data_IF_918664688055
#
_entry.id   IF_918664688055
#
_cell.length_a   1.000
_cell.length_b   1.000
_cell.length_c   1.000
_cell.angle_alpha   90.00
_cell.angle_beta   90.00
_cell.angle_gamma   90.00
#
_symmetry.space_group_name_H-M   'P 1'
#
loop_
_entity.id
_entity.type
_entity.pdbx_description
1 polymer ?
#
# COMPACT_ATOMS: atom_id res chain seq x y z
N UNK A 1 50.05 1.79 1.87
CA UNK A 1 49.08 1.26 2.75
C UNK A 1 49.71 1.28 4.07
N UNK A 2 50.25 -0.21 3.84
CA UNK A 2 51.52 -0.83 5.18
C UNK A 2 51.63 0.30 5.89
N UNK A 3 52.89 1.48 5.35
CA UNK A 3 53.11 3.03 6.04
C UNK A 3 52.48 3.71 6.26
N UNK A 4 51.28 3.52 6.30
CA UNK A 4 50.06 4.34 6.90
C UNK A 4 49.75 3.61 8.41
N UNK A 5 49.20 2.26 7.93
CA UNK A 5 49.22 1.88 9.68
C UNK A 5 50.46 2.26 10.63
N UNK A 6 51.29 1.64 9.89
CA UNK A 6 52.67 2.15 11.06
C UNK A 6 52.81 3.16 11.73
N UNK A 7 52.27 4.30 10.96
CA UNK A 7 52.53 5.55 11.19
C UNK A 7 51.22 5.86 11.86
N UNK A 8 50.61 4.71 12.20
CA UNK A 8 49.11 5.06 12.92
C UNK A 8 47.92 6.03 12.23
N UNK A 9 48.08 5.65 10.85
CA UNK A 9 47.40 7.19 10.31
C UNK A 9 46.06 6.06 9.90
N UNK A 10 46.25 4.63 9.77
CA UNK A 10 44.58 3.84 9.53
C UNK A 10 44.76 2.67 10.37
N UNK A 11 43.62 2.49 10.46
CA UNK A 11 43.34 0.90 11.14
C UNK A 11 43.53 -0.57 10.07
N UNK A 12 44.00 -1.66 10.46
CA UNK A 12 43.77 -2.88 9.80
C UNK A 12 42.76 -3.47 10.39
N UNK A 13 42.04 -4.07 10.00
CA UNK A 13 41.24 -5.56 10.54
C UNK A 13 42.10 -6.47 10.89
N UNK A 14 42.59 -6.78 12.25
CA UNK A 14 43.07 -8.10 12.52
C UNK A 14 42.60 -9.34 12.55
N UNK A 15 40.92 -9.49 12.80
CA UNK A 15 40.51 -10.79 13.13
C UNK A 15 38.95 -10.40 12.73
N UNK A 16 38.27 -11.63 11.68
CA UNK A 16 37.04 -11.46 12.22
C UNK A 16 36.74 -12.34 12.76
N UNK A 17 35.44 -12.40 13.56
CA UNK A 17 34.73 -13.82 14.35
C UNK A 17 33.28 -14.32 13.41
N UNK A 18 33.74 -15.30 12.33
CA UNK A 18 32.21 -15.82 11.54
C UNK A 18 31.08 -15.71 12.38
N UNK A 19 31.33 -16.55 13.48
CA UNK A 19 30.33 -17.35 14.20
C UNK A 19 29.57 -16.13 14.97
N UNK A 20 30.19 -15.19 15.32
CA UNK A 20 29.93 -13.73 15.48
C UNK A 20 28.65 -13.00 14.44
N UNK A 21 29.62 -13.28 13.37
CA UNK A 21 28.72 -12.76 12.20
C UNK A 21 27.42 -12.95 11.77
N UNK A 22 27.84 -14.49 11.58
CA UNK A 22 26.75 -14.99 11.07
C UNK A 22 25.41 -15.01 12.43
N UNK A 23 26.03 -15.12 13.70
CA UNK A 23 24.69 -14.51 14.82
C UNK A 23 24.44 -13.36 14.58
N UNK A 24 25.03 -12.12 14.08
CA UNK A 24 24.23 -10.69 14.00
C UNK A 24 23.84 -11.06 12.62
N UNK A 25 24.16 -11.10 11.59
CA UNK A 25 22.95 -11.29 10.35
C UNK A 25 21.78 -12.20 10.78
N UNK A 26 21.63 -13.11 11.22
CA UNK A 26 20.56 -13.86 11.50
C UNK A 26 19.66 -12.89 12.47
N UNK A 27 20.59 -12.00 13.96
CA UNK A 27 19.78 -11.32 14.46
C UNK A 27 18.91 -10.58 13.24
N UNK A 28 19.95 -9.48 12.46
CA UNK A 28 19.42 -8.24 11.70
C UNK A 28 18.10 -9.47 10.73
N UNK A 29 18.22 -9.99 10.33
CA UNK A 29 16.92 -11.26 9.39
C UNK A 29 16.29 -11.49 10.16
N UNK A 30 15.92 -11.89 11.58
CA UNK A 30 14.81 -11.77 12.58
C UNK A 30 14.44 -10.40 12.75
N UNK A 31 15.19 -9.62 13.12
CA UNK A 31 14.31 -8.28 13.55
C UNK A 31 13.52 -7.84 12.35
N UNK A 32 14.04 -8.04 10.59
CA UNK A 32 13.61 -7.62 9.42
C UNK A 32 12.28 -7.84 9.60
N UNK A 33 12.26 -9.12 9.39
CA UNK A 33 11.01 -10.14 9.40
C UNK A 33 9.61 -9.65 10.21
N UNK A 34 10.50 -9.48 11.74
CA UNK A 34 9.35 -9.19 12.85
C UNK A 34 8.49 -7.78 12.06
N UNK A 35 9.82 -6.61 12.02
CA UNK A 35 9.30 -5.45 11.60
C UNK A 35 8.42 -5.22 10.28
N UNK A 36 8.62 -5.68 9.56
CA UNK A 36 7.81 -6.03 7.79
C UNK A 36 6.29 -6.48 8.28
N UNK A 37 6.33 -7.88 9.42
CA UNK A 37 5.46 -7.96 9.61
C UNK A 37 4.37 -7.36 10.76
N UNK A 38 4.67 -6.35 11.03
CA UNK A 38 4.50 -5.47 12.50
C UNK A 38 3.42 -4.24 11.39
N UNK A 39 4.19 -3.90 10.03
CA UNK A 39 4.33 -2.57 9.36
C UNK A 39 2.92 -3.75 8.36
N UNK A 40 3.10 -4.60 7.76
CA UNK A 40 2.21 -5.51 7.03
C UNK A 40 0.78 -5.50 7.43
N UNK A 41 0.69 -5.83 9.23
CA UNK A 41 -0.36 -5.99 9.71
C UNK A 41 -0.95 -4.28 9.37
N UNK A 42 -0.17 -3.88 10.62
CA UNK A 42 -0.28 -1.84 10.12
C UNK A 42 -1.00 -1.26 9.31
N UNK A 43 -0.41 -1.68 7.53
CA UNK A 43 -1.21 -1.21 6.47
C UNK A 43 -2.82 -2.33 6.35
N UNK A 44 -2.95 -3.11 6.91
CA UNK A 44 -4.07 -4.00 6.61
C UNK A 44 -4.95 -3.37 7.38
N UNK A 45 -4.56 -3.14 8.54
CA UNK A 45 -5.32 -2.16 9.51
C UNK A 45 -6.10 -1.09 9.06
N UNK A 46 -5.44 -0.30 8.24
CA UNK A 46 -5.36 0.62 7.71
C UNK A 46 -6.57 0.82 6.59
N UNK A 47 -6.15 -0.52 5.77
CA UNK A 47 -6.91 -0.21 4.79
C UNK A 47 -8.30 -0.61 5.09
N UNK A 48 -8.29 -1.71 6.27
CA UNK A 48 -9.93 -2.21 6.90
C UNK A 48 -10.73 -1.40 7.31
N UNK A 49 -9.64 -0.14 8.10
CA UNK A 49 -10.45 0.83 8.71
C UNK A 49 -11.37 1.80 7.57
N UNK A 50 -10.08 2.22 6.28
CA UNK A 50 -10.50 2.97 5.75
C UNK A 50 -12.18 2.13 4.65
N UNK A 51 -11.80 0.94 4.38
CA UNK A 51 -13.34 0.45 4.11
C UNK A 51 -14.30 0.17 5.11
N UNK A 52 -14.17 0.10 6.44
CA UNK A 52 -15.34 0.09 7.27
C UNK A 52 -15.89 1.81 7.40
N UNK A 53 -14.92 3.01 6.97
CA UNK A 53 -16.06 4.16 7.04
C UNK A 53 -16.53 3.93 5.67
N UNK A 54 -16.23 4.19 4.67
CA UNK A 54 -16.84 4.20 3.71
C UNK A 54 -18.24 2.92 3.59
N UNK A 55 -18.12 2.01 3.82
CA UNK A 55 -19.34 0.80 3.79
C UNK A 55 -20.25 1.17 5.09
N UNK A 56 -20.03 2.23 5.98
CA UNK A 56 -20.80 2.66 7.00
C UNK A 56 -21.36 4.18 6.17
N UNK A 57 -20.98 4.58 5.34
CA UNK A 57 -21.38 5.67 4.41
C UNK A 57 -22.50 5.36 3.25
N UNK A 58 -22.22 4.67 2.85
CA UNK A 58 -22.42 3.29 1.44
C UNK A 58 -24.45 2.90 2.60
N UNK A 59 -23.82 2.22 3.65
CA UNK A 59 -25.20 2.09 4.25
C UNK A 59 -26.36 3.10 4.44
N UNK A 60 -25.44 4.39 5.02
CA UNK A 60 -26.58 5.58 5.03
C UNK A 60 -27.23 6.30 3.77
N UNK A 61 -26.16 6.02 2.69
CA UNK A 61 -26.77 6.30 1.31
C UNK A 61 -28.23 5.37 1.05
N UNK A 62 -27.44 4.29 0.98
CA UNK A 62 -28.52 3.05 0.73
C UNK A 62 -29.91 3.06 1.49
N UNK A 63 -29.96 3.45 2.82
CA UNK A 63 -30.89 4.15 3.99
C UNK A 63 -32.05 5.22 3.01
N UNK A 64 -30.89 5.65 2.85
CA UNK A 64 -31.85 7.43 2.28
C UNK A 64 -32.20 7.11 0.92
N UNK A 65 -31.76 6.20 0.42
CA UNK A 65 -32.64 5.88 -0.71
C UNK A 65 -34.15 5.50 -1.01
N UNK A 66 -34.22 4.03 -0.01
CA UNK A 66 -35.31 3.31 0.76
C UNK A 66 -36.26 4.21 1.20
N UNK A 67 -35.78 5.08 1.80
CA UNK A 67 -36.19 6.78 2.47
C UNK A 67 -37.01 7.22 1.22
N UNK A 68 -36.08 7.56 0.18
CA UNK A 68 -36.85 8.13 -1.25
C UNK A 68 -37.87 7.15 -1.77
N UNK A 69 -37.89 5.89 -1.69
CA UNK A 69 -38.48 4.90 -2.49
C UNK A 69 -39.92 5.01 -1.57
N UNK A 70 -39.90 4.98 -0.07
CA UNK A 70 -40.99 5.33 0.57
C UNK A 70 -41.59 6.76 0.76
N UNK A 71 -40.60 7.33 0.57
CA UNK A 71 -41.41 9.49 0.47
C UNK A 71 -42.37 9.34 -0.75
N UNK A 72 -41.80 8.93 -2.40
CA UNK A 72 -42.35 8.33 -3.14
C UNK A 72 -43.83 7.52 -3.08
N UNK A 73 -43.84 6.72 -2.76
CA UNK A 73 -45.12 6.12 -2.58
C UNK A 73 -46.06 6.50 -1.83
N UNK A 74 -45.35 7.33 -0.45
CA UNK A 74 -46.51 8.40 0.10
C UNK A 74 -47.27 9.58 -0.64
N UNK A 75 -46.24 9.93 -1.48
CA UNK A 75 -46.00 10.95 -2.56
C UNK A 75 -46.88 11.34 -3.51
N UNK A 76 -47.25 9.65 -4.04
CA UNK A 76 -47.88 9.23 -5.03
C UNK A 76 -49.46 9.21 -4.68
N UNK A 77 -49.53 7.89 -3.67
CA UNK A 77 -50.72 8.18 -2.49
C UNK A 77 -51.93 9.59 -2.42
N UNK A 78 -50.47 10.62 -2.08
CA UNK A 78 -51.03 11.50 -1.37
C UNK A 78 -51.68 12.60 -2.63
N UNK A 79 -51.08 12.73 -3.97
CA UNK A 79 -51.29 13.84 -4.99
C UNK A 79 -51.94 12.86 -6.37
N UNK A 80 -52.27 11.52 -6.03
CA UNK A 80 -53.18 10.74 -7.16
C UNK A 80 -55.06 10.33 -6.14
N UNK A 81 -54.65 10.50 -4.91
CA UNK A 81 -56.12 10.66 -4.63
C UNK A 81 -57.09 11.45 -4.64
N UNK A 82 -57.42 12.79 -4.37
CA UNK A 82 -57.79 13.91 -4.98
C UNK A 82 -58.21 13.54 -5.85
N UNK A 83 -57.27 13.61 -7.17
CA UNK A 83 -57.70 13.29 -8.39
C UNK A 83 -58.78 12.30 -8.58
N UNK A 84 -58.36 11.33 -8.29
CA UNK A 84 -59.62 9.81 -8.24
C UNK A 84 -60.64 10.16 -7.78
N UNK A 85 -60.76 11.06 -6.40
CA UNK A 85 -61.82 11.30 -6.06
C UNK A 85 -62.75 12.42 -6.94
N UNK A 86 -61.95 13.25 -7.46
CA UNK A 86 -62.57 14.11 -8.30
C UNK A 86 -63.29 13.49 -9.51
N UNK A 87 -62.68 12.34 -10.22
CA UNK A 87 -63.32 11.44 -11.36
C UNK A 87 -64.01 10.94 -11.35
N UNK A 88 -63.87 10.18 -10.03
CA UNK A 88 -65.57 9.36 -9.52
C UNK A 88 -66.55 10.05 -8.68
N UNK A 89 -66.47 11.14 -8.53
CA UNK A 89 -67.64 12.00 -7.83
C UNK A 89 -67.82 12.59 -9.53
N UNK A 90 -67.23 13.24 -10.45
CA UNK A 90 -67.66 13.31 -11.46
C UNK A 90 -68.48 12.29 -12.41
N UNK A 91 -67.47 11.61 -12.49
CA UNK A 91 -68.55 9.95 -12.88
C UNK A 91 -69.74 9.79 -12.74
N UNK A 92 -69.69 9.77 -11.45
CA UNK A 92 -71.37 9.19 -10.61
C UNK A 92 -72.19 10.62 -11.01
N UNK A 93 -71.58 11.83 -11.10
CA UNK A 93 -72.85 12.78 -11.53
C UNK A 93 -73.34 12.75 -12.68
N UNK A 94 -72.21 12.98 -13.83
CA UNK A 94 -72.39 12.28 -15.11
C UNK A 94 -73.36 11.28 -15.75
N UNK A 95 -73.46 10.08 -14.53
CA UNK A 95 -73.89 8.69 -14.82
C UNK A 95 -75.33 8.58 -14.26
N UNK A 96 -75.94 9.62 -13.13
CA UNK A 96 -76.88 10.44 -12.55
C UNK A 96 -77.69 10.92 -13.64
N UNK A 97 -76.80 12.02 -13.96
CA UNK A 97 -77.46 12.82 -15.24
C UNK A 97 -77.91 12.07 -16.46
N UNK A 98 -77.51 11.44 -16.96
CA UNK A 98 -77.39 10.17 -18.13
C UNK A 98 -78.29 10.51 -19.11
N UNK A 99 -78.71 11.36 -20.09
CA UNK A 99 -79.66 11.38 -20.63
C UNK A 99 -80.20 12.57 -20.52
N UNK A 100 -79.88 13.81 -19.66
CA UNK A 100 -80.62 14.98 -19.15
C UNK A 100 -79.84 15.95 -20.19
N UNK A 101 -80.38 17.25 -19.67
CA UNK A 101 -79.99 18.72 -20.65
C UNK A 101 -78.87 19.02 -19.19
N UNK A 102 -77.60 19.65 -19.54
CA UNK A 102 -77.48 20.13 -18.51
C UNK A 102 -77.61 21.36 -18.01
N UNK A 103 -77.75 21.92 -17.02
CA UNK A 103 -78.43 23.36 -16.86
C UNK A 103 -77.27 24.92 -16.88
N UNK A 104 -76.36 23.30 -16.23
CA UNK A 104 -74.83 24.70 -16.31
C UNK A 104 -73.99 23.78 -16.78
N UNK A 105 -72.66 24.32 -17.21
CA UNK A 105 -71.42 23.99 -17.82
C UNK A 105 -70.78 23.01 -16.90
N UNK A 106 -70.41 21.45 -17.24
CA UNK A 106 -70.00 20.97 -16.26
C UNK A 106 -68.37 21.00 -16.23
N UNK A 107 -67.77 21.42 -15.42
CA UNK A 107 -65.95 21.32 -15.33
C UNK A 107 -65.66 20.31 -14.35
N UNK A 108 -64.43 20.18 -14.70
CA UNK A 108 -63.49 19.13 -13.94
C UNK A 108 -63.45 19.82 -12.49
N UNK A 109 -63.14 19.91 -11.51
CA UNK A 109 -62.63 20.12 -10.52
C UNK A 109 -61.85 20.43 -10.13
N UNK A 110 -61.15 21.78 -9.78
CA UNK A 110 -59.41 22.29 -10.14
C UNK A 110 -58.86 22.21 -11.73
N UNK A 111 -59.64 22.31 -12.15
CA UNK A 111 -59.59 22.19 -13.83
C UNK A 111 -60.13 22.80 -14.98
N UNK A 112 -59.83 23.96 -15.72
CA UNK A 112 -60.97 24.88 -16.48
C UNK A 112 -61.30 24.60 -17.49
N UNK A 113 -60.97 22.75 -18.08
CA UNK A 113 -61.83 21.70 -18.43
C UNK A 113 -63.13 21.60 -18.43
N UNK A 114 -63.90 21.83 -19.31
CA UNK A 114 -65.49 22.23 -19.83
C UNK A 114 -65.86 20.59 -20.39
N UNK A 115 -66.62 19.66 -19.80
CA UNK A 115 -66.53 18.48 -20.42
C UNK A 115 -67.96 18.26 -21.00
N UNK A 116 -69.03 19.52 -20.31
CA UNK A 116 -70.14 19.44 -20.91
C UNK A 116 -70.86 20.83 -20.73
N UNK A 117 -71.05 21.55 -21.84
CA UNK A 117 -71.79 22.78 -22.13
C UNK A 117 -72.95 22.67 -21.41
N UNK A 118 -73.30 23.97 -21.12
CA UNK A 118 -74.64 24.72 -20.42
C UNK A 118 -75.72 23.95 -22.24
N UNK A 119 -76.93 23.34 -22.24
CA UNK A 119 -77.80 23.07 -22.79
C UNK A 119 -77.59 21.79 -23.83
N UNK A 120 -76.14 20.87 -23.20
CA UNK A 120 -75.99 19.43 -23.94
C UNK A 120 -76.12 18.73 -23.22
N UNK A 121 -76.87 17.32 -23.99
CA UNK A 121 -77.37 15.88 -23.18
C UNK A 121 -76.10 15.36 -23.41
N UNK A 122 -76.24 14.68 -21.75
CA UNK A 122 -75.30 14.36 -21.13
C UNK A 122 -75.11 12.47 -21.79
N UNK A 123 -74.12 12.83 -22.62
CA UNK A 123 -74.02 11.23 -23.42
C UNK A 123 -72.60 10.51 -22.63
N UNK A 124 -72.76 9.17 -23.81
CA UNK A 124 -71.33 8.28 -22.67
C UNK A 124 -70.11 9.06 -23.95
N UNK A 125 -70.05 9.74 -24.35
CA UNK A 125 -68.87 10.28 -25.06
C UNK A 125 -68.66 11.46 -23.96
N UNK A 126 -69.21 12.21 -23.70
CA UNK A 126 -68.66 13.16 -21.86
C UNK A 126 -68.09 12.17 -20.68
N UNK A 127 -68.64 11.00 -20.90
CA UNK A 127 -68.56 10.05 -19.65
C UNK A 127 -66.58 9.89 -20.36
N UNK A 128 -66.35 8.84 -21.13
CA UNK A 128 -64.71 8.69 -21.66
C UNK A 128 -64.48 9.92 -21.92
N UNK A 129 -64.76 11.25 -22.01
CA UNK A 129 -63.90 12.43 -21.98
C UNK A 129 -63.32 12.96 -20.23
N UNK A 130 -64.27 12.73 -19.47
CA UNK A 130 -63.29 12.12 -18.49
C UNK A 130 -62.65 11.24 -17.90
N UNK A 131 -62.80 10.27 -18.26
CA UNK A 131 -62.17 8.69 -17.97
C UNK A 131 -60.46 9.39 -18.79
N UNK A 132 -60.78 9.47 -19.68
CA UNK A 132 -59.21 10.29 -20.64
C UNK A 132 -58.85 11.22 -19.98
N UNK A 133 -59.14 11.88 -19.42
CA UNK A 133 -58.69 13.67 -18.71
C UNK A 133 -58.44 12.93 -17.29
N UNK A 134 -58.78 12.19 -16.63
CA UNK A 134 -58.48 11.62 -14.97
C UNK A 134 -57.30 10.79 -15.80
N UNK A 135 -57.26 9.55 -16.45
CA UNK A 135 -56.09 9.06 -16.85
C UNK A 135 -54.64 10.05 -17.31
N UNK A 136 -55.08 10.84 -17.99
CA UNK A 136 -53.77 12.00 -18.60
C UNK A 136 -53.23 12.20 -17.48
N UNK A 137 -54.11 12.96 -16.98
CA UNK A 137 -53.79 13.36 -15.74
C UNK A 137 -52.64 13.04 -14.72
N UNK A 138 -53.65 11.88 -14.12
CA UNK A 138 -52.47 10.80 -13.33
C UNK A 138 -51.28 10.28 -14.00
N UNK A 139 -50.99 9.67 -15.06
CA UNK A 139 -49.82 10.27 -15.97
C UNK A 139 -49.01 11.36 -16.11
N UNK A 140 -49.37 12.39 -16.17
CA UNK A 140 -48.58 13.31 -15.86
C UNK A 140 -48.01 13.59 -13.97
N UNK A 141 -49.17 13.44 -12.93
CA UNK A 141 -48.58 13.24 -11.89
C UNK A 141 -47.59 11.94 -11.75
N UNK A 142 -47.81 10.86 -11.86
CA UNK A 142 -47.22 9.87 -11.75
C UNK A 142 -45.77 10.08 -12.39
N UNK A 143 -45.87 10.63 -13.56
CA UNK A 143 -44.17 10.95 -14.48
C UNK A 143 -43.11 11.93 -13.56
N UNK A 144 -44.23 12.98 -13.35
CA UNK A 144 -43.65 14.40 -12.45
C UNK A 144 -42.85 13.59 -11.07
N UNK A 145 -43.24 13.38 -10.72
CA UNK A 145 -43.14 12.43 -9.24
C UNK A 145 -42.11 11.32 -9.51
N UNK A 146 -42.12 10.62 -10.41
CA UNK A 146 -40.89 9.09 -10.84
C UNK A 146 -39.74 9.95 -11.90
N UNK A 147 -40.09 11.13 -12.48
CA UNK A 147 -38.62 11.78 -12.56
C UNK A 147 -37.76 12.61 -11.47
N UNK A 148 -38.65 13.16 -10.75
CA UNK A 148 -37.86 14.06 -9.45
C UNK A 148 -37.26 12.77 -8.46
N UNK A 149 -38.19 11.45 -8.39
CA UNK A 149 -37.44 10.27 -7.88
C UNK A 149 -35.93 9.91 -8.84
N UNK A 150 -36.06 9.57 -9.71
CA UNK A 150 -35.20 8.67 -10.86
C UNK A 150 -33.89 9.99 -10.53
N UNK A 151 -34.13 11.48 -10.24
CA UNK A 151 -33.25 12.33 -10.15
C UNK A 151 -32.33 12.34 -8.57
N UNK A 152 -32.99 12.23 -7.81
CA UNK A 152 -32.56 12.15 -6.34
C UNK A 152 -32.02 10.44 -6.37
N UNK A 153 -32.47 9.37 -7.04
CA UNK A 153 -31.06 8.23 -7.26
C UNK A 153 -30.05 8.30 -7.78
N UNK A 154 -30.31 8.91 -8.35
CA UNK A 154 -28.87 8.70 -9.70
C UNK A 154 -28.00 10.46 -8.82
N UNK A 155 -28.57 11.46 -8.32
CA UNK A 155 -27.47 12.02 -7.12
C UNK A 155 -26.73 10.77 -5.91
N UNK A 156 -27.40 9.93 -5.75
CA UNK A 156 -27.21 9.05 -4.62
C UNK A 156 -26.14 8.33 -5.60
N UNK A 157 -26.77 7.38 -6.41
CA UNK A 157 -25.69 6.63 -7.40
C UNK A 157 -24.16 7.29 -8.01
N UNK A 158 -24.43 8.47 -7.71
CA UNK A 158 -22.90 9.30 -8.08
C UNK A 158 -22.30 9.57 -7.21
N UNK A 159 -22.74 9.49 -5.63
CA UNK A 159 -22.67 10.00 -4.24
C UNK A 159 -21.67 8.45 -4.10
N UNK A 160 -22.18 7.61 -4.42
CA UNK A 160 -21.92 5.57 -3.86
C UNK A 160 -20.40 5.64 -4.89
N UNK A 161 -20.38 5.80 -6.49
CA UNK A 161 -19.79 5.66 -7.38
C UNK A 161 -18.04 6.35 -6.74
N UNK A 162 -18.76 8.12 -6.22
CA UNK A 162 -17.22 8.75 -5.33
C UNK A 162 -16.90 8.09 -4.52
N UNK A 163 -17.68 7.63 -3.83
CA UNK A 163 -17.04 7.41 -2.04
C UNK A 163 -16.25 5.97 -2.75
N UNK A 164 -16.89 4.91 -3.46
CA UNK A 164 -16.07 4.18 -4.13
C UNK A 164 -14.81 4.62 -4.63
N UNK A 165 -14.97 5.29 -5.29
CA UNK A 165 -13.53 5.48 -5.95
C UNK A 165 -12.25 6.77 -5.01
N UNK A 166 -12.82 7.31 -4.26
CA UNK A 166 -12.48 7.97 -3.32
C UNK A 166 -11.66 6.75 -2.46
N UNK A 167 -12.42 5.85 -1.92
CA UNK A 167 -12.17 4.58 -1.02
C UNK A 167 -10.46 4.21 -1.71
N UNK A 168 -10.53 3.60 -3.21
CA UNK A 168 -10.03 3.14 -3.81
C UNK A 168 -8.60 3.28 -4.31
N UNK A 169 -8.55 5.38 -4.50
CA UNK A 169 -7.61 6.15 -4.23
C UNK A 169 -6.80 5.99 -2.96
N UNK A 170 -7.48 5.96 -1.96
CA UNK A 170 -6.94 6.37 -0.34
C UNK A 170 -6.41 4.90 -0.22
N UNK A 171 -6.65 3.58 -0.63
CA UNK A 171 -6.16 2.32 -0.29
C UNK A 171 -4.88 2.02 -0.84
N UNK A 172 -5.29 2.50 -2.33
CA UNK A 172 -4.18 2.97 -3.37
C UNK A 172 -2.61 3.70 -2.99
N UNK A 173 -3.02 4.63 -2.58
CA UNK A 173 -2.34 5.65 -1.70
C UNK A 173 -1.33 5.25 -0.72
N UNK A 174 -2.39 4.25 0.53
CA UNK A 174 -1.73 3.42 1.38
C UNK A 174 -0.81 2.47 1.02
N UNK A 175 -0.80 1.93 0.05
CA UNK A 175 -0.05 0.95 -0.59
C UNK A 175 1.43 1.27 -1.26
N UNK A 176 0.80 2.24 -1.85
CA UNK A 176 2.51 2.83 -2.29
C UNK A 176 3.34 3.44 -1.53
N UNK A 177 3.10 4.35 -0.48
CA UNK A 177 3.56 4.80 0.96
C UNK A 177 4.19 3.48 2.16
N UNK A 178 3.66 2.69 2.21
CA UNK A 178 3.86 1.27 2.53
C UNK A 178 5.33 0.61 1.60
N UNK A 179 5.15 0.55 0.07
CA UNK A 179 5.78 0.39 -0.83
C UNK A 179 6.93 1.37 -0.59
N UNK A 180 6.83 2.18 -0.69
CA UNK A 180 8.20 2.74 -1.00
C UNK A 180 9.04 3.20 0.67
N UNK A 181 8.36 3.22 1.70
CA UNK A 181 8.65 2.49 3.15
C UNK A 181 9.64 1.37 3.07
N UNK A 182 9.04 0.47 2.52
CA UNK A 182 9.87 -0.83 2.57
C UNK A 182 10.67 -0.63 1.59
N UNK A 183 10.50 -0.32 0.41
CA UNK A 183 11.92 -0.04 -0.32
C UNK A 183 13.22 0.94 0.36
N UNK A 184 12.40 1.70 1.21
CA UNK A 184 13.61 2.39 1.70
C UNK A 184 15.07 1.56 2.78
N UNK A 185 13.99 0.72 3.47
CA UNK A 185 14.10 -0.32 4.65
C UNK A 185 15.27 -1.32 3.79
N UNK A 186 14.52 -2.01 2.84
CA UNK A 186 15.19 -2.99 2.13
C UNK A 186 16.57 -2.36 2.09
N UNK A 187 16.54 -1.25 1.05
CA UNK A 187 17.83 -0.83 0.86
C UNK A 187 18.98 -0.14 2.01
N UNK A 188 18.38 0.50 2.97
CA UNK A 188 19.11 0.12 4.13
C UNK A 188 19.80 -1.24 4.95
N UNK A 189 19.12 -2.27 5.18
CA UNK A 189 19.17 -3.59 5.13
C UNK A 189 20.09 -4.13 4.51
N UNK A 190 20.12 -4.45 3.01
CA UNK A 190 21.46 -4.47 2.18
C UNK A 190 22.37 -4.15 3.07
N UNK A 191 22.35 -2.52 2.87
CA UNK A 191 23.94 -1.92 2.91
C UNK A 191 24.18 -2.21 4.86
N UNK A 192 23.15 -2.66 5.69
CA UNK A 192 23.88 -3.40 6.53
C UNK A 192 24.28 -4.46 6.95
N UNK A 193 23.61 -5.28 6.07
CA UNK A 193 24.22 -6.81 5.42
C UNK A 193 25.55 -7.00 4.59
N UNK A 194 25.83 -5.58 3.82
CA UNK A 194 27.01 -5.55 2.99
C UNK A 194 28.02 -5.47 4.07
N UNK A 195 27.95 -4.17 4.52
CA UNK A 195 28.81 -3.94 5.82
C UNK A 195 29.51 -4.80 6.69
N UNK A 196 28.74 -5.87 6.85
CA UNK A 196 29.41 -7.16 7.83
C UNK A 196 30.21 -7.94 7.00
N UNK A 197 29.71 -8.27 5.65
CA UNK A 197 29.97 -9.14 4.69
C UNK A 197 31.41 -8.64 3.90
N UNK A 198 31.56 -7.25 3.95
CA UNK A 198 32.86 -6.53 3.85
C UNK A 198 33.46 -6.87 4.58
N UNK A 199 33.38 -6.89 5.52
CA UNK A 199 34.42 -6.86 7.10
C UNK A 199 35.47 -8.03 6.42
N UNK A 200 36.69 -7.83 5.96
CA UNK A 200 37.40 -8.89 5.92
C UNK A 200 38.78 -8.60 6.76
N UNK A 201 39.79 -10.00 7.30
CA UNK A 201 40.66 -9.77 7.76
C UNK A 201 41.59 -8.81 6.47
N UNK A 202 42.58 -8.15 7.06
CA UNK A 202 43.69 -7.43 6.07
C UNK A 202 43.19 -5.89 5.38
N UNK A 203 41.82 -5.33 5.66
CA UNK A 203 41.06 -4.39 4.88
C UNK A 203 41.94 -3.49 6.15
N UNK A 204 41.58 -2.00 5.15
CA UNK A 204 42.22 -1.13 5.61
C UNK A 204 41.07 0.37 6.37
N UNK A 205 41.18 0.20 7.18
CA UNK A 205 39.91 1.40 7.70
C UNK A 205 40.10 2.71 7.96
N UNK A 206 39.92 4.11 7.80
CA UNK A 206 40.25 5.02 8.23
C UNK A 206 39.63 5.25 9.92
N UNK A 207 39.92 6.47 10.32
CA UNK A 207 39.68 6.59 12.05
C UNK A 207 37.72 6.68 12.27
N UNK A 208 37.34 7.26 11.63
CA UNK A 208 35.61 7.69 11.29
C UNK A 208 35.19 6.58 11.06
N UNK A 209 35.39 5.75 9.66
CA UNK A 209 35.13 4.06 9.08
C UNK A 209 35.40 3.05 10.22
N UNK A 210 36.09 3.13 11.66
CA UNK A 210 36.32 2.96 12.31
C UNK A 210 35.53 2.70 13.90
N UNK A 211 35.39 4.10 14.08
CA UNK A 211 34.43 4.29 14.88
C UNK A 211 33.03 3.59 14.64
N UNK A 212 32.69 4.32 13.49
CA UNK A 212 31.09 3.81 13.33
C UNK A 212 30.78 2.07 12.84
N UNK A 213 31.72 1.53 12.59
CA UNK A 213 31.40 0.04 12.44
C UNK A 213 32.22 -0.74 14.02
N UNK A 214 32.91 0.00 14.30
CA UNK A 214 33.32 -0.30 16.00
C UNK A 214 31.85 -0.55 16.56
N UNK A 215 31.33 0.56 16.87
CA UNK A 215 30.10 1.05 17.60
C UNK A 215 29.03 0.12 17.52
N UNK A 216 28.72 -0.48 15.80
CA UNK A 216 27.70 -1.30 15.62
C UNK A 216 27.73 -2.82 15.23
N UNK A 217 29.30 -2.78 14.98
CA UNK A 217 29.91 -4.50 14.99
C UNK A 217 31.09 -4.71 15.89
N UNK A 218 31.49 -4.29 17.13
CA UNK A 218 32.43 -4.08 17.81
C UNK A 218 32.87 -5.76 18.38
N UNK A 219 31.79 -6.70 18.13
CA UNK A 219 32.22 -7.99 18.81
C UNK A 219 32.22 -9.24 17.35
N UNK A 220 32.07 -8.29 16.24
CA UNK A 220 32.14 -9.37 15.19
C UNK A 220 33.40 -8.90 14.49
N UNK A 221 34.03 -7.88 14.97
CA UNK A 221 35.65 -7.67 14.02
C UNK A 221 36.47 -6.97 14.97
N UNK A 222 37.98 -7.07 15.11
CA UNK A 222 38.97 -6.61 15.91
C UNK A 222 39.52 -6.03 14.78
N UNK A 223 39.93 -4.54 14.64
CA UNK A 223 41.14 -4.03 13.90
C UNK A 223 41.81 -2.83 14.93
N UNK A 224 43.28 -3.05 14.56
CA UNK A 224 43.98 -2.39 15.59
C UNK A 224 45.13 -1.62 14.43
N UNK A 225 45.97 -0.75 15.32
CA UNK A 225 46.74 -0.06 14.30
C UNK A 225 47.96 -0.13 14.84
N UNK A 226 49.35 0.58 14.22
CA UNK A 226 50.91 0.90 14.49
C UNK A 226 51.39 -0.73 14.19
N UNK A 227 52.59 -0.64 14.77
CA UNK A 227 53.30 -2.22 14.77
C UNK A 227 52.74 -3.35 15.49
N UNK A 228 51.84 -2.84 17.00
CA UNK A 228 51.06 -4.03 17.56
C UNK A 228 50.50 -5.06 16.07
N UNK A 229 49.53 -4.11 15.32
CA UNK A 229 48.77 -4.81 14.93
C UNK A 229 49.06 -5.77 13.63
N UNK A 230 50.64 -5.36 13.18
CA UNK A 230 51.13 -6.31 12.25
C UNK A 230 51.46 -7.57 13.35
N UNK A 231 51.81 -7.11 14.49
CA UNK A 231 52.36 -8.53 15.47
C UNK A 231 51.13 -9.41 15.43
N UNK A 232 50.04 -8.81 15.99
CA UNK A 232 49.05 -9.64 16.08
C UNK A 232 48.96 -10.25 15.09
N UNK A 233 48.75 -9.80 13.49
CA UNK A 233 48.30 -10.71 12.26
C UNK A 233 49.46 -11.65 12.25
N UNK A 234 51.02 -11.19 12.26
CA UNK A 234 52.11 -12.21 12.00
C UNK A 234 51.77 -13.25 12.74
N UNK A 235 51.60 -13.01 14.34
CA UNK A 235 51.68 -14.23 15.35
C UNK A 235 50.30 -15.04 15.17
N UNK A 236 49.21 -14.80 14.19
CA UNK A 236 48.74 -15.56 13.82
C UNK A 236 48.46 -16.53 12.76
N UNK A 237 49.87 -16.05 12.01
CA UNK A 237 49.58 -16.94 10.81
C UNK A 237 50.41 -18.05 10.44
N UNK A 238 49.34 -19.06 10.18
CA UNK A 238 50.01 -20.55 9.71
C UNK A 238 50.47 -20.39 8.35
N UNK A 239 51.66 -20.93 8.71
CA UNK A 239 53.06 -20.97 7.51
C UNK A 239 53.02 -21.83 6.88
N UNK A 240 52.34 -23.03 7.60
CA UNK A 240 51.83 -24.47 6.99
C UNK A 240 51.24 -24.62 6.11
N UNK A 241 49.68 -24.03 6.51
CA UNK A 241 48.77 -23.99 5.66
C UNK A 241 49.38 -22.93 4.89
N UNK A 242 49.77 -21.98 4.67
CA UNK A 242 49.98 -20.73 3.67
C UNK A 242 50.67 -21.57 2.55
N UNK A 243 52.04 -22.15 3.42
CA UNK A 243 52.94 -22.78 2.21
C UNK A 243 51.26 -23.96 1.29
N UNK A 244 50.98 -24.52 2.07
CA UNK A 244 49.85 -25.70 1.08
C UNK A 244 49.38 -25.07 -0.02
N UNK A 245 47.94 -23.80 0.62
CA UNK A 245 47.80 -23.10 -0.14
C UNK A 245 48.84 -22.23 -1.75
N UNK A 246 49.45 -22.02 -1.60
CA UNK A 246 50.93 -21.36 -2.04
C UNK A 246 51.01 -22.20 -3.29
N UNK A 247 51.62 -23.57 -2.85
CA UNK A 247 51.49 -24.63 -3.64
C UNK A 247 50.95 -25.18 -4.81
N UNK A 248 49.66 -24.74 -4.07
CA UNK A 248 48.16 -25.55 -4.84
C UNK A 248 48.41 -24.56 -6.03
N UNK A 249 48.17 -23.19 -5.54
CA UNK A 249 48.19 -21.96 -6.42
C UNK A 249 49.01 -21.86 -7.72
N UNK A 250 50.47 -22.62 -7.37
CA UNK A 250 51.32 -22.33 -8.29
C UNK A 250 51.49 -23.90 -9.14
N UNK A 251 50.61 -24.89 -8.82
CA UNK A 251 50.24 -26.35 -9.78
C UNK A 251 49.09 -25.73 -10.31
N UNK A 252 48.15 -25.08 -10.18
CA UNK A 252 46.44 -25.15 -10.81
C UNK A 252 46.17 -23.84 -11.36
N UNK A 253 46.92 -22.90 -11.38
CA UNK A 253 46.69 -21.43 -11.13
C UNK A 253 47.00 -21.53 -13.02
N UNK A 254 46.61 -21.10 -14.08
CA UNK A 254 46.47 -20.79 -15.49
C UNK A 254 47.28 -19.68 -15.57
N UNK A 255 46.94 -18.28 -14.59
CA UNK A 255 47.29 -17.12 -14.93
C UNK A 255 49.08 -17.56 -14.59
N UNK A 256 49.54 -16.92 -15.51
CA UNK A 256 51.18 -16.87 -15.40
C UNK A 256 51.79 -15.45 -14.47
N UNK A 257 50.90 -14.61 -14.07
CA UNK A 257 51.42 -13.43 -13.39
C UNK A 257 50.72 -13.89 -11.64
N UNK A 258 49.50 -14.85 -11.78
CA UNK A 258 49.05 -15.55 -10.19
C UNK A 258 50.39 -16.56 -9.79
N UNK A 259 50.81 -17.56 -10.43
CA UNK A 259 51.70 -18.67 -10.86
C UNK A 259 52.99 -17.44 -10.14
N UNK A 260 53.45 -16.65 -11.07
CA UNK A 260 54.98 -16.49 -10.68
C UNK A 260 54.62 -15.15 -8.99
N UNK A 261 53.60 -14.45 -9.10
CA UNK A 261 53.42 -13.68 -7.25
C UNK A 261 53.53 -15.12 -6.24
N UNK A 262 53.02 -16.14 -6.74
CA UNK A 262 52.44 -17.35 -5.78
C UNK A 262 53.97 -17.79 -5.06
N UNK A 263 54.40 -18.48 -6.18
CA UNK A 263 56.18 -18.95 -6.38
C UNK A 263 57.11 -18.38 -5.74
N UNK A 264 57.07 -16.43 -5.62
CA UNK A 264 58.18 -15.55 -4.95
C UNK A 264 57.38 -15.97 -3.59
N UNK A 265 55.86 -15.58 -3.27
CA UNK A 265 55.36 -15.64 -1.95
C UNK A 265 56.39 -17.31 -1.34
N UNK A 266 56.30 -17.51 -1.86
CA UNK A 266 56.33 -19.34 -1.06
C UNK A 266 57.65 -19.50 -1.12
N UNK A 267 58.71 -18.75 -1.86
CA UNK A 267 60.39 -18.71 -1.32
C UNK A 267 60.17 -17.89 0.22
N UNK A 268 59.46 -17.02 0.58
CA UNK A 268 59.82 -16.63 1.65
C UNK A 268 58.94 -17.84 3.05
N UNK A 269 58.08 -18.10 2.31
CA UNK A 269 57.06 -18.37 3.29
C UNK A 269 58.22 -20.15 4.14
N UNK A 270 58.37 -20.57 2.96
CA UNK A 270 59.41 -21.85 3.25
C UNK A 270 60.85 -21.28 3.55
N UNK A 271 61.26 -20.21 3.56
CA UNK A 271 62.57 -19.73 4.33
C UNK A 271 62.35 -19.47 5.74
N UNK A 272 60.96 -18.64 6.11
CA UNK A 272 60.81 -18.84 7.48
C UNK A 272 60.31 -20.37 8.44
N UNK A 273 60.01 -21.29 7.26
CA UNK A 273 59.34 -22.58 7.65
C UNK A 273 60.46 -23.52 8.09
N UNK A 274 62.07 -23.20 6.98
CA UNK A 274 63.02 -24.32 7.30
C UNK A 274 64.35 -22.94 8.50
N UNK A 275 63.79 -22.29 8.65
CA UNK A 275 64.64 -21.56 9.98
C UNK A 275 64.33 -21.69 11.15
N UNK A 276 62.80 -21.76 11.17
CA UNK A 276 61.97 -22.05 12.55
C UNK A 276 61.70 -20.30 12.90
N UNK A 277 62.21 -19.66 12.25
CA UNK A 277 61.89 -18.04 12.85
C UNK A 277 60.68 -17.84 12.82
N UNK A 278 60.16 -16.86 13.62
CA UNK A 278 58.20 -16.64 14.09
C UNK A 278 58.15 -15.31 13.18
N UNK A 279 57.36 -14.87 11.93
CA UNK A 279 57.62 -13.94 11.30
C UNK A 279 57.26 -12.40 12.55
N UNK A 280 56.33 -12.83 13.56
CA UNK A 280 56.53 -11.37 14.19
C UNK A 280 57.18 -11.31 15.09
N UNK A 281 58.39 -11.70 14.88
CA UNK A 281 60.11 -11.73 15.70
C UNK A 281 60.27 -10.17 14.61
N UNK A 282 59.75 -10.04 13.59
CA UNK A 282 60.26 -9.02 12.85
C UNK A 282 59.99 -7.61 13.48
N UNK A 283 58.95 -7.68 14.40
CA UNK A 283 58.54 -6.32 14.93
C UNK A 283 59.08 -6.55 16.62
N UNK A 284 59.95 -5.75 16.93
CA UNK A 284 60.46 -5.62 17.95
C UNK A 284 59.68 -4.83 19.04
N UNK A 285 59.70 -5.92 20.08
CA UNK A 285 58.80 -5.58 21.58
C UNK A 285 59.38 -5.44 22.95
N UNK A 286 61.37 -5.75 22.92
CA UNK A 286 61.76 -5.05 24.33
C UNK A 286 62.89 -4.38 23.48
N UNK A 287 62.89 -3.53 24.46
CA UNK A 287 64.44 -2.05 23.60
C UNK A 287 65.67 -2.47 24.56
#
# INVERSE_FOLDING_TARGET
NLDRVLYFAQYVVTHVDEEAREKELKRQEDKIALTEHEQAAKLNARIAEARAISEKRLEELSQSRIEIDNQYDEMIAERLEPTIKAGQRLEGMLSESLGEESRTPIQFPDSDQVIAKAGEIITNQHLSEVQEFVKLRLEEIEDELKEEKEKKHEEIRIEIEEIRAETDLNIEDLRNQHEDQSSADREENIRLRDELVDLQPLTFIGESRYRDLRARWGQVFQADMGAEAFFNILKRLDLDKLSEELWHEVRTSRSKQKRSKATKRLKVVEAFRRSGNRPEWMILTVL
#
